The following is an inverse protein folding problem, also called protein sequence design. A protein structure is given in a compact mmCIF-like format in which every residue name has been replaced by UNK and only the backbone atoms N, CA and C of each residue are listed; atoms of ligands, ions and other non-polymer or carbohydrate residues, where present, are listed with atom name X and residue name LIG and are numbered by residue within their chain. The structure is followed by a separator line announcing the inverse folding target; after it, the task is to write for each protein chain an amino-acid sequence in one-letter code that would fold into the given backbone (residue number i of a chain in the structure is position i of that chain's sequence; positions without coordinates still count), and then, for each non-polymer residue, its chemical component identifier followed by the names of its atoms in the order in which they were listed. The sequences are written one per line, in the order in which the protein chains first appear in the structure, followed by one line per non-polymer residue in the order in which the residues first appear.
data_IF_883216412177
#
_entry.id   IF_883216412177
#
_cell.length_a   1.000
_cell.length_b   1.000
_cell.length_c   1.000
_cell.angle_alpha   90.00
_cell.angle_beta   90.00
_cell.angle_gamma   90.00
#
_symmetry.space_group_name_H-M   'P 1'
#
loop_
_entity.id
_entity.type
_entity.pdbx_description
1 polymer ?
#
# COMPACT_ATOMS: atom_id res chain seq x y z
N UNK A 1 65.42 -41.77 -27.87
CA UNK A 1 64.33 -42.03 -26.09
C UNK A 1 63.56 -40.74 -25.87
N UNK A 2 62.34 -41.17 -25.78
CA UNK A 2 61.10 -40.57 -25.64
C UNK A 2 61.18 -39.80 -24.13
N UNK A 3 60.68 -38.32 -23.93
CA UNK A 3 60.69 -38.14 -22.85
C UNK A 3 58.97 -37.75 -22.80
N UNK A 4 58.35 -38.62 -22.17
CA UNK A 4 56.98 -38.50 -21.78
C UNK A 4 56.29 -37.00 -21.16
N UNK A 5 56.11 -35.97 -21.66
CA UNK A 5 55.19 -34.99 -21.01
C UNK A 5 53.58 -35.10 -20.74
N UNK A 6 53.59 -35.76 -19.06
CA UNK A 6 52.58 -36.00 -18.49
C UNK A 6 52.04 -34.34 -18.21
N UNK A 7 50.84 -33.79 -18.94
CA UNK A 7 49.84 -33.14 -18.52
C UNK A 7 49.10 -33.32 -18.00
N UNK A 8 49.06 -32.99 -16.44
CA UNK A 8 47.93 -33.54 -15.22
C UNK A 8 46.83 -32.00 -15.58
N UNK A 9 45.76 -32.58 -16.44
CA UNK A 9 44.68 -31.86 -16.44
C UNK A 9 43.65 -31.93 -15.15
N UNK A 10 43.83 -30.96 -14.75
CA UNK A 10 43.02 -30.84 -13.58
C UNK A 10 41.67 -30.40 -13.90
N UNK A 11 40.46 -31.42 -13.93
CA UNK A 11 39.09 -31.54 -14.29
C UNK A 11 38.48 -30.36 -13.04
N UNK A 12 38.23 -28.97 -13.49
CA UNK A 12 37.27 -28.24 -12.24
C UNK A 12 36.03 -28.87 -12.97
N UNK A 13 35.60 -29.55 -11.78
CA UNK A 13 33.81 -29.85 -11.68
C UNK A 13 33.33 -28.68 -11.20
N UNK A 14 33.01 -27.81 -12.55
CA UNK A 14 31.43 -26.86 -12.40
C UNK A 14 30.28 -27.52 -11.68
N UNK A 15 30.40 -27.38 -10.79
CA UNK A 15 29.31 -27.87 -9.48
C UNK A 15 28.32 -26.79 -10.06
N UNK A 16 27.84 -27.28 -10.63
CA UNK A 16 26.68 -26.64 -11.43
C UNK A 16 25.55 -26.46 -9.78
N UNK A 17 25.49 -25.03 -9.71
CA UNK A 17 24.32 -24.67 -8.37
C UNK A 17 23.01 -24.75 -9.88
N UNK A 18 22.15 -25.78 -9.14
CA UNK A 18 20.80 -25.07 -9.55
C UNK A 18 20.35 -24.46 -9.22
N UNK A 19 20.38 -22.92 -9.81
CA UNK A 19 19.41 -22.14 -9.53
C UNK A 19 18.02 -22.18 -9.29
N UNK A 20 17.75 -22.72 -7.70
CA UNK A 20 16.29 -22.93 -7.37
C UNK A 20 15.24 -21.69 -7.76
N UNK A 21 14.15 -22.32 -8.83
CA UNK A 21 13.35 -21.13 -9.63
C UNK A 21 13.17 -19.82 -8.81
N UNK A 22 13.01 -18.86 -9.02
CA UNK A 22 12.68 -17.49 -8.47
C UNK A 22 11.40 -17.06 -8.78
N UNK A 23 10.70 -17.80 -9.48
CA UNK A 23 9.56 -17.37 -10.19
C UNK A 23 8.48 -18.36 -8.87
N UNK A 24 7.22 -17.22 -8.40
CA UNK A 24 5.98 -17.70 -7.84
C UNK A 24 5.33 -18.54 -8.93
N UNK A 25 5.07 -19.66 -8.69
CA UNK A 25 4.19 -20.67 -8.89
C UNK A 25 3.14 -21.12 -8.63
N UNK A 26 1.87 -21.04 -9.31
CA UNK A 26 0.24 -21.28 -9.04
C UNK A 26 -0.17 -22.68 -10.15
N UNK A 27 -0.79 -23.36 -9.58
CA UNK A 27 -0.45 -24.72 -9.71
C UNK A 27 -2.40 -24.58 -9.84
N UNK A 28 -3.67 -24.34 -10.41
CA UNK A 28 -5.00 -24.67 -10.58
C UNK A 28 -5.11 -26.57 -10.71
N UNK A 29 -4.92 -27.28 -9.85
CA UNK A 29 -5.35 -28.52 -9.87
C UNK A 29 -6.77 -28.76 -9.88
N UNK A 30 -7.96 -28.50 -9.26
CA UNK A 30 -9.47 -29.00 -9.22
C UNK A 30 -10.08 -27.09 -9.40
N UNK A 31 -10.93 -27.59 -9.52
CA UNK A 31 -12.33 -26.23 -9.79
C UNK A 31 -12.01 -25.82 -11.15
N UNK A 32 -12.54 -24.63 -11.24
CA UNK A 32 -12.74 -23.17 -12.33
C UNK A 32 -11.97 -22.67 -12.66
N UNK A 33 -11.15 -23.04 -13.38
CA UNK A 33 -10.10 -22.07 -13.91
C UNK A 33 -9.93 -20.83 -14.50
N UNK A 34 -10.97 -20.68 -15.12
CA UNK A 34 -11.81 -19.62 -15.62
C UNK A 34 -12.86 -18.95 -15.02
N UNK A 35 -12.74 -17.90 -14.12
CA UNK A 35 -14.39 -17.60 -13.81
C UNK A 35 -15.35 -17.06 -14.32
N UNK A 36 -16.58 -17.67 -13.58
CA UNK A 36 -17.72 -17.55 -14.53
C UNK A 36 -18.21 -16.51 -13.54
N UNK A 37 -18.71 -15.83 -14.52
CA UNK A 37 -19.53 -13.87 -14.37
C UNK A 37 -20.77 -14.15 -13.97
N UNK A 38 -21.28 -15.78 -13.72
CA UNK A 38 -22.54 -15.97 -13.21
C UNK A 38 -22.55 -16.20 -11.56
N UNK A 39 -22.83 -15.60 -10.96
CA UNK A 39 -22.59 -16.29 -9.17
C UNK A 39 -24.51 -17.38 -9.56
N UNK A 40 -23.88 -18.60 -8.68
CA UNK A 40 -25.07 -19.65 -8.65
C UNK A 40 -25.36 -19.20 -7.35
N UNK A 41 -27.15 -18.81 -7.83
CA UNK A 41 -27.78 -17.82 -6.74
C UNK A 41 -28.68 -16.15 -6.99
N UNK A 42 -28.26 -15.88 -8.39
CA UNK A 42 -29.23 -14.59 -8.65
C UNK A 42 -28.49 -13.12 -7.80
N UNK A 43 -27.58 -13.38 -7.39
CA UNK A 43 -26.91 -12.06 -6.76
C UNK A 43 -25.21 -12.22 -7.61
N UNK A 44 -24.80 -10.94 -7.76
CA UNK A 44 -23.50 -10.90 -8.64
C UNK A 44 -21.88 -10.79 -7.71
N UNK A 45 -22.09 -12.14 -7.22
CA UNK A 45 -21.29 -12.54 -6.00
C UNK A 45 -19.87 -12.19 -6.82
N UNK A 46 -18.78 -12.19 -6.55
CA UNK A 46 -17.53 -12.12 -7.20
C UNK A 46 -16.76 -13.67 -6.71
N UNK A 47 -16.31 -14.01 -8.45
CA UNK A 47 -15.93 -15.80 -8.37
C UNK A 47 -14.71 -15.38 -8.71
N UNK A 48 -13.77 -14.66 -8.69
CA UNK A 48 -12.20 -14.07 -8.97
C UNK A 48 -11.35 -13.40 -7.85
N UNK A 49 -10.97 -13.99 -7.49
CA UNK A 49 -9.65 -12.80 -6.80
C UNK A 49 -9.47 -11.61 -7.53
N UNK A 50 -9.49 -10.64 -6.67
CA UNK A 50 -8.76 -9.21 -7.10
C UNK A 50 -8.15 -8.57 -6.08
N UNK A 51 -7.41 -7.77 -5.92
CA UNK A 51 -6.62 -7.01 -5.14
C UNK A 51 -7.89 -6.56 -4.06
N UNK A 52 -7.20 -6.49 -2.97
CA UNK A 52 -8.14 -5.90 -1.92
C UNK A 52 -9.71 -6.70 -1.50
N UNK A 53 -9.73 -7.64 -2.24
CA UNK A 53 -10.96 -8.51 -1.33
C UNK A 53 -10.62 -9.50 -0.29
N UNK A 54 -11.83 -9.73 0.46
CA UNK A 54 -11.49 -10.81 1.43
C UNK A 54 -11.87 -11.93 0.77
N UNK A 55 -10.68 -12.92 0.96
CA UNK A 55 -11.07 -14.29 0.49
C UNK A 55 -10.68 -15.06 2.28
N UNK A 56 -12.00 -15.92 1.65
CA UNK A 56 -12.01 -16.97 3.06
C UNK A 56 -11.51 -18.68 2.18
N UNK A 57 -10.58 -19.38 2.75
CA UNK A 57 -9.76 -20.43 2.50
C UNK A 57 -9.28 -21.47 3.21
N UNK A 58 -9.24 -22.62 3.13
CA UNK A 58 -8.65 -23.41 3.48
C UNK A 58 -7.26 -23.38 2.52
N UNK A 59 -6.06 -23.59 3.71
CA UNK A 59 -4.92 -23.67 3.31
C UNK A 59 -4.39 -24.98 4.08
N UNK A 60 -3.47 -25.57 3.80
CA UNK A 60 -2.06 -26.23 4.31
C UNK A 60 -0.64 -25.81 3.56
N UNK A 61 -0.14 -25.80 4.34
CA UNK A 61 1.22 -25.22 3.87
C UNK A 61 2.91 -26.54 4.36
N UNK A 62 3.48 -26.27 3.63
CA UNK A 62 4.32 -28.13 3.40
C UNK A 62 5.73 -27.47 3.12
N UNK A 63 6.85 -28.20 3.43
CA UNK A 63 8.15 -27.51 2.58
C UNK A 63 8.32 -28.63 1.46
N UNK A 64 8.58 -27.67 0.66
CA UNK A 64 8.56 -27.93 -1.24
C UNK A 64 9.77 -28.72 -1.26
N UNK A 65 9.35 -29.62 -1.80
CA UNK A 65 10.28 -30.66 -2.77
C UNK A 65 11.59 -30.17 -3.07
N UNK A 66 11.65 -28.99 -3.58
CA UNK A 66 12.65 -28.42 -4.73
C UNK A 66 13.51 -27.42 -3.42
N UNK A 67 12.87 -27.41 -2.34
CA UNK A 67 13.84 -26.88 -1.02
C UNK A 67 15.06 -27.43 -1.03
N UNK A 68 16.38 -26.33 -0.90
CA UNK A 68 17.81 -26.63 -1.13
C UNK A 68 18.08 -27.01 0.30
N UNK A 69 19.08 -28.07 0.22
CA UNK A 69 19.52 -29.00 1.77
C UNK A 69 19.05 -29.24 2.71
N UNK A 70 17.32 -29.63 2.51
CA UNK A 70 16.46 -30.07 3.56
C UNK A 70 15.83 -31.23 3.21
N UNK A 71 16.36 -32.40 2.50
CA UNK A 71 15.82 -33.54 2.26
C UNK A 71 15.10 -34.12 3.86
N UNK A 72 15.81 -34.02 5.10
CA UNK A 72 15.07 -34.54 5.86
C UNK A 72 13.39 -34.08 6.08
N UNK A 73 13.22 -32.82 5.91
CA UNK A 73 12.11 -32.37 5.79
C UNK A 73 11.05 -32.03 4.70
N UNK A 74 11.55 -32.17 4.13
CA UNK A 74 10.45 -31.99 2.54
C UNK A 74 9.22 -32.58 2.83
N UNK A 75 8.29 -31.88 2.04
CA UNK A 75 6.83 -32.60 3.01
C UNK A 75 6.22 -32.25 4.19
N UNK A 76 7.09 -32.05 4.75
CA UNK A 76 6.82 -31.53 6.39
C UNK A 76 5.61 -30.99 6.50
N UNK A 77 4.58 -30.87 6.87
CA UNK A 77 3.67 -30.13 7.22
C UNK A 77 4.08 -29.15 8.74
N UNK A 78 3.65 -27.74 8.31
CA UNK A 78 4.11 -26.81 9.02
C UNK A 78 2.49 -26.42 9.64
N UNK A 79 1.73 -26.28 8.87
CA UNK A 79 -0.05 -25.59 9.63
C UNK A 79 -0.93 -25.81 8.50
N UNK A 80 -1.98 -25.75 8.83
CA UNK A 80 -3.09 -26.31 7.98
C UNK A 80 -4.46 -25.49 9.11
N UNK A 81 -5.52 -24.57 8.30
CA UNK A 81 -6.58 -24.15 8.76
C UNK A 81 -7.64 -25.07 8.95
N UNK A 82 -7.11 -27.06 8.84
CA UNK A 82 -8.10 -27.51 9.15
C UNK A 82 -7.73 -28.37 10.54
N UNK A 83 -6.57 -27.81 11.01
CA UNK A 83 -5.87 -28.32 12.10
C UNK A 83 -6.70 -27.43 13.18
N UNK A 84 -7.17 -27.97 14.45
CA UNK A 84 -7.95 -27.08 15.03
C UNK A 84 -8.86 -27.27 15.13
N UNK A 85 -10.15 -26.61 15.00
CA UNK A 85 -11.91 -26.22 14.94
C UNK A 85 -11.74 -26.16 13.85
N UNK A 86 -10.63 -26.55 12.44
CA UNK A 86 -11.18 -26.79 11.09
C UNK A 86 -12.27 -25.00 10.50
N UNK A 87 -11.56 -24.08 11.12
CA UNK A 87 -12.45 -22.69 10.49
C UNK A 87 -11.48 -22.34 9.41
N UNK A 88 -11.88 -21.91 8.39
CA UNK A 88 -11.22 -21.40 7.02
C UNK A 88 -11.22 -19.85 7.54
N UNK A 89 -9.61 -19.41 7.96
CA UNK A 89 -9.56 -17.76 7.87
C UNK A 89 -9.72 -17.36 6.76
N UNK A 90 -10.15 -15.58 7.14
CA UNK A 90 -10.32 -14.51 6.01
C UNK A 90 -10.04 -13.86 5.93
N UNK A 91 -9.18 -13.21 5.08
CA UNK A 91 -8.15 -11.85 5.37
C UNK A 91 -8.29 -11.15 3.89
N UNK A 92 -7.51 -10.06 3.63
CA UNK A 92 -7.51 -9.23 2.39
C UNK A 92 -6.46 -9.90 1.89
N UNK A 93 -6.58 -9.79 -0.14
CA UNK A 93 -5.61 -10.25 -0.50
C UNK A 93 -5.24 -8.95 -1.48
N UNK A 94 -3.48 -8.89 -1.46
CA UNK A 94 -2.76 -8.02 -2.19
C UNK A 94 -2.70 -6.46 -1.56
N UNK A 95 -2.55 -6.98 0.05
CA UNK A 95 -2.25 -6.00 1.05
C UNK A 95 -0.95 -6.16 2.11
N UNK A 96 -0.47 -7.17 1.45
CA UNK A 96 0.75 -7.44 2.50
C UNK A 96 0.16 -8.22 3.80
N UNK A 97 -1.20 -8.62 4.15
CA UNK A 97 -1.48 -9.17 5.34
C UNK A 97 -0.87 -10.10 5.80
N UNK A 98 -0.68 -11.08 4.75
CA UNK A 98 -0.04 -12.26 4.48
C UNK A 98 1.54 -12.48 3.71
N UNK A 99 2.27 -13.35 4.11
CA UNK A 99 3.04 -13.86 3.34
C UNK A 99 3.29 -12.93 1.63
N UNK A 100 4.43 -12.43 0.99
CA UNK A 100 4.16 -11.70 -0.31
C UNK A 100 3.72 -12.83 -1.08
N UNK A 101 4.18 -14.31 -1.54
CA UNK A 101 3.59 -15.21 -2.16
C UNK A 101 2.66 -15.80 -2.21
N UNK A 102 1.70 -15.65 -0.92
CA UNK A 102 0.48 -16.39 -0.74
C UNK A 102 -0.19 -15.22 -1.38
N UNK A 103 0.06 -13.79 -0.77
CA UNK A 103 -0.59 -12.67 -1.37
C UNK A 103 -0.52 -12.36 -2.73
N UNK A 104 0.66 -12.96 -3.22
CA UNK A 104 0.06 -12.57 -4.84
C UNK A 104 -0.47 -14.31 -6.06
N UNK A 105 -0.24 -14.96 -4.96
CA UNK A 105 -0.49 -16.32 -5.50
C UNK A 105 -2.05 -16.54 -5.36
N UNK A 106 -2.71 -15.88 -4.78
CA UNK A 106 -4.18 -16.18 -4.45
C UNK A 106 -4.73 -15.07 -5.76
N UNK A 107 -4.09 -14.14 -6.27
CA UNK A 107 -4.94 -13.17 -7.16
C UNK A 107 -4.84 -13.82 -8.43
N UNK A 108 -6.32 -13.69 -9.05
CA UNK A 108 -6.91 -14.53 -9.91
C UNK A 108 -7.74 -15.65 -9.94
N UNK A 109 -7.12 -16.63 -8.84
CA UNK A 109 -7.69 -17.80 -9.02
C UNK A 109 -9.53 -17.46 -8.38
N UNK A 110 -10.17 -18.49 -8.64
CA UNK A 110 -11.67 -18.89 -8.68
C UNK A 110 -12.40 -19.31 -7.51
N UNK A 111 -13.29 -18.67 -7.23
CA UNK A 111 -14.34 -19.30 -6.13
C UNK A 111 -14.39 -21.14 -5.98
N UNK A 112 -14.13 -21.69 -5.52
CA UNK A 112 -14.26 -23.13 -5.05
C UNK A 112 -13.17 -23.46 -6.57
N UNK A 113 -12.61 -23.31 -6.30
CA UNK A 113 -10.96 -23.55 -7.05
C UNK A 113 -9.84 -24.46 -5.89
N UNK A 114 -9.01 -25.13 -6.27
CA UNK A 114 -7.62 -25.78 -5.54
C UNK A 114 -6.83 -25.67 -6.53
N UNK A 115 -5.95 -24.70 -5.76
CA UNK A 115 -4.44 -24.76 -6.34
C UNK A 115 -3.19 -24.61 -5.45
N UNK A 116 -1.83 -25.39 -6.04
CA UNK A 116 -0.63 -25.40 -5.00
C UNK A 116 0.12 -23.72 -5.32
N UNK A 117 0.44 -23.20 -4.27
CA UNK A 117 1.09 -22.36 -4.56
C UNK A 117 2.47 -22.41 -4.28
N UNK A 118 3.39 -22.19 -5.05
CA UNK A 118 5.03 -22.37 -4.46
C UNK A 118 5.75 -21.34 -4.48
N UNK A 119 5.71 -21.17 -3.21
CA UNK A 119 6.53 -19.41 -2.89
C UNK A 119 8.09 -19.80 -2.46
N UNK A 120 8.69 -19.07 -3.77
CA UNK A 120 10.43 -19.22 -3.21
C UNK A 120 10.24 -17.79 -2.22
N UNK A 121 11.89 -18.55 -1.50
CA UNK A 121 12.13 -17.91 -0.12
C UNK A 121 11.96 -16.52 0.06
N UNK A 122 12.36 -15.77 -0.61
CA UNK A 122 12.39 -14.78 -1.07
C UNK A 122 10.80 -14.05 -1.17
N UNK A 123 9.42 -14.69 -1.37
CA UNK A 123 8.85 -14.56 -1.22
C UNK A 123 7.93 -14.63 -0.35
N UNK A 124 8.66 -15.53 0.90
CA UNK A 124 8.20 -16.50 1.81
C UNK A 124 8.87 -15.65 3.21
N UNK A 125 9.90 -16.28 3.98
CA UNK A 125 10.65 -16.27 5.56
C UNK A 125 12.15 -15.64 5.06
N UNK A 126 12.78 -16.14 3.94
CA UNK A 126 14.06 -15.44 3.01
C UNK A 126 15.28 -16.65 3.86
N UNK A 127 16.28 -15.51 3.91
CA UNK A 127 17.58 -16.37 4.53
C UNK A 127 17.57 -16.59 6.14
N UNK A 128 16.86 -15.59 6.77
CA UNK A 128 16.20 -16.58 8.08
C UNK A 128 15.47 -17.00 7.87
N UNK A 129 14.14 -17.51 7.40
CA UNK A 129 13.58 -18.29 7.84
C UNK A 129 12.35 -18.46 9.16
N UNK A 130 11.81 -18.93 9.92
CA UNK A 130 11.03 -19.08 10.93
C UNK A 130 11.26 -20.14 11.80
N UNK A 131 12.14 -19.95 12.50
CA UNK A 131 12.57 -21.30 13.21
C UNK A 131 11.75 -21.65 14.28
N UNK A 132 10.66 -20.59 14.58
CA UNK A 132 9.48 -20.61 15.96
C UNK A 132 8.33 -21.76 15.45
N UNK A 133 8.12 -21.63 13.85
CA UNK A 133 7.36 -22.74 12.72
C UNK A 133 7.78 -23.74 11.95
N UNK A 134 9.12 -23.97 12.76
CA UNK A 134 10.19 -24.89 11.73
C UNK A 134 10.63 -24.65 10.30
N UNK A 135 10.15 -23.81 9.85
CA UNK A 135 10.92 -23.05 8.99
C UNK A 135 12.26 -22.64 8.60
N UNK A 136 13.05 -23.06 7.81
CA UNK A 136 14.40 -22.84 8.15
C UNK A 136 14.83 -21.73 7.15
N UNK A 137 16.12 -21.47 7.06
CA UNK A 137 16.72 -20.53 6.18
C UNK A 137 16.50 -20.90 4.64
N UNK A 138 15.92 -20.01 3.90
CA UNK A 138 15.81 -20.22 1.96
C UNK A 138 15.00 -21.50 1.97
N UNK A 139 13.87 -21.89 2.76
CA UNK A 139 12.99 -22.43 2.83
C UNK A 139 11.94 -22.54 1.51
N UNK A 140 11.85 -23.03 0.75
CA UNK A 140 10.87 -23.26 -0.45
C UNK A 140 9.27 -23.70 0.46
N UNK A 141 8.43 -23.10 0.13
CA UNK A 141 6.65 -23.54 1.25
C UNK A 141 6.32 -23.89 -0.14
N UNK A 142 5.21 -24.71 0.06
CA UNK A 142 4.29 -25.33 -0.60
C UNK A 142 2.99 -25.11 -0.36
N UNK A 143 1.82 -23.88 -0.17
CA UNK A 143 0.65 -24.05 -0.13
C UNK A 143 -0.11 -24.96 -0.76
N UNK A 144 -1.27 -25.87 -0.24
CA UNK A 144 -2.08 -26.34 -0.72
C UNK A 144 -3.80 -25.58 -0.29
N UNK A 145 -3.79 -24.89 -0.96
CA UNK A 145 -5.13 -23.65 -0.82
C UNK A 145 -6.28 -24.06 -1.36
N UNK A 146 -7.72 -24.33 -0.91
CA UNK A 146 -8.95 -24.25 -1.33
C UNK A 146 -9.75 -22.90 -1.10
N UNK A 147 -10.32 -22.87 -2.28
CA UNK A 147 -11.44 -21.21 -2.35
C UNK A 147 -12.68 -21.29 -2.04
N UNK A 148 -12.94 -20.82 -0.64
CA UNK A 148 -14.41 -21.16 -0.26
C UNK A 148 -15.18 -20.08 -0.60
N UNK A 149 -14.79 -18.44 0.03
CA UNK A 149 -15.55 -17.45 -0.33
C UNK A 149 -14.59 -16.05 -0.75
N UNK A 150 -15.13 -15.58 -1.56
CA UNK A 150 -14.95 -13.91 -1.96
C UNK A 150 -15.52 -13.01 -1.59
N UNK A 151 -15.23 -12.36 -1.06
CA UNK A 151 -15.95 -11.06 -0.80
C UNK A 151 -15.12 -9.48 -1.27
N UNK A 152 -16.03 -8.63 -1.46
CA UNK A 152 -15.67 -7.61 -1.51
C UNK A 152 -14.81 -7.02 -0.40
N UNK A 153 -14.47 -5.83 -0.48
CA UNK A 153 -13.32 -5.39 0.87
C UNK A 153 -14.79 -4.79 1.66
N UNK A 154 -14.52 -5.00 2.96
CA UNK A 154 -15.59 -3.68 3.65
C UNK A 154 -15.41 -2.67 3.23
N UNK A 155 -16.62 -1.73 3.17
CA UNK A 155 -16.72 -0.44 2.81
C UNK A 155 -15.87 0.67 4.09
N UNK A 156 -15.23 1.81 3.36
CA UNK A 156 -14.79 2.55 4.56
C UNK A 156 -15.76 3.93 4.76
N UNK A 157 -16.34 3.71 5.50
CA UNK A 157 -17.56 4.72 5.74
C UNK A 157 -16.77 6.16 6.41
N UNK A 158 -15.34 5.56 7.01
CA UNK A 158 -14.49 7.22 7.31
C UNK A 158 -14.49 7.50 6.67
N UNK A 159 -14.32 6.84 5.47
CA UNK A 159 -13.72 7.92 4.21
C UNK A 159 -14.60 8.69 3.46
N UNK A 160 -15.88 7.85 3.42
CA UNK A 160 -16.98 8.55 2.97
C UNK A 160 -17.64 9.66 3.39
N UNK A 161 -17.13 9.89 4.48
CA UNK A 161 -17.98 10.53 5.59
C UNK A 161 -16.46 11.86 6.10
N UNK A 162 -15.81 11.50 6.39
CA UNK A 162 -14.79 13.01 5.99
C UNK A 162 -14.54 13.26 4.05
N UNK A 163 -14.84 14.46 4.07
CA UNK A 163 -15.38 14.87 3.01
C UNK A 163 -13.73 16.00 2.43
N UNK A 164 -13.67 16.23 3.62
CA UNK A 164 -12.26 17.22 3.49
C UNK A 164 -10.82 16.27 3.29
N UNK A 165 -10.47 14.97 4.10
CA UNK A 165 -9.96 14.60 3.70
C UNK A 165 -8.81 15.01 4.88
N UNK A 166 -9.30 15.33 5.99
CA UNK A 166 -8.34 15.81 6.75
C UNK A 166 -7.71 14.51 8.45
N UNK A 167 -8.60 13.40 7.96
CA UNK A 167 -8.76 12.19 9.19
C UNK A 167 -9.29 12.38 10.35
N UNK A 168 -10.17 13.46 10.37
CA UNK A 168 -11.21 13.57 11.14
C UNK A 168 -12.68 13.93 10.66
N UNK A 169 -13.53 13.03 11.22
CA UNK A 169 -15.21 13.28 11.24
C UNK A 169 -15.56 14.92 11.72
N UNK A 170 -16.26 15.67 10.99
CA UNK A 170 -16.92 16.19 12.20
C UNK A 170 -18.07 16.34 11.69
N UNK A 171 -19.08 16.82 12.97
CA UNK A 171 -20.95 16.66 12.91
C UNK A 171 -21.37 17.33 11.52
N UNK A 172 -20.89 17.85 11.13
CA UNK A 172 -21.72 18.50 9.69
C UNK A 172 -21.17 17.65 8.53
N UNK A 173 -20.20 16.86 8.55
CA UNK A 173 -19.86 15.89 7.33
C UNK A 173 -20.59 14.79 7.88
N UNK A 174 -20.72 14.29 8.88
CA UNK A 174 -21.52 13.33 9.25
C UNK A 174 -23.41 13.49 9.24
N UNK A 175 -23.37 15.16 9.25
CA UNK A 175 -25.07 15.21 9.02
C UNK A 175 -25.45 15.13 7.32
N UNK A 176 -24.33 15.78 6.33
CA UNK A 176 -24.97 15.66 4.73
C UNK A 176 -24.44 13.95 4.64
N UNK A 177 -23.66 13.64 5.32
CA UNK A 177 -23.82 11.88 5.03
C UNK A 177 -24.91 10.55 5.59
N UNK A 178 -25.73 11.29 6.00
CA UNK A 178 -26.37 10.28 6.80
C UNK A 178 -27.83 10.75 6.34
N UNK A 179 -27.72 13.01 5.59
CA UNK A 179 -28.89 13.17 5.16
C UNK A 179 -29.04 12.70 3.78
N UNK A 180 -28.04 12.54 3.27
CA UNK A 180 -27.69 11.94 1.89
C UNK A 180 -28.15 10.28 1.63
N UNK A 181 -28.40 10.01 2.76
CA UNK A 181 -28.75 8.62 2.87
C UNK A 181 -30.59 8.51 3.01
N UNK A 182 -31.14 9.64 3.58
CA UNK A 182 -32.19 9.77 3.50
C UNK A 182 -32.44 9.13 5.24
N UNK A 183 -31.53 8.63 6.23
CA UNK A 183 -31.99 8.39 6.92
C UNK A 183 -31.95 9.78 8.62
N UNK A 184 -33.04 9.64 9.20
CA UNK A 184 -32.83 10.49 10.29
C UNK A 184 -31.67 9.80 11.32
N UNK A 185 -31.00 10.68 11.57
CA UNK A 185 -29.55 9.86 12.94
C UNK A 185 -29.76 11.12 13.70
N UNK A 186 -29.90 10.54 15.08
CA UNK A 186 -29.55 11.59 16.43
C UNK A 186 -28.04 11.69 16.18
N UNK A 187 -27.60 12.53 15.87
CA UNK A 187 -26.30 12.64 16.15
C UNK A 187 -25.45 13.23 16.87
N UNK A 188 -26.48 13.70 18.06
CA UNK A 188 -25.87 14.35 19.24
C UNK A 188 -25.37 12.81 20.05
N UNK A 189 -26.81 11.93 20.16
CA UNK A 189 -26.56 10.21 20.37
C UNK A 189 -25.06 10.07 20.22
N UNK A 190 -24.98 9.89 19.23
CA UNK A 190 -23.71 9.35 18.56
C UNK A 190 -22.40 9.58 18.39
N UNK A 191 -22.35 11.20 18.84
CA UNK A 191 -21.07 12.02 19.31
C UNK A 191 -20.90 11.58 20.48
N UNK A 192 -22.10 11.48 22.07
CA UNK A 192 -21.43 11.07 23.20
C UNK A 192 -21.18 9.54 22.97
N UNK A 193 -21.38 8.80 22.68
CA UNK A 193 -20.60 7.45 21.87
C UNK A 193 -19.37 7.59 21.44
N UNK A 194 -18.94 8.18 20.83
CA UNK A 194 -17.81 7.64 19.67
C UNK A 194 -16.79 9.24 20.28
N UNK A 195 -17.15 10.32 20.13
CA UNK A 195 -16.28 11.46 20.89
C UNK A 195 -15.40 11.21 21.83
N UNK A 196 -14.64 10.18 22.01
CA UNK A 196 -14.23 10.09 23.32
C UNK A 196 -13.41 11.04 24.59
N UNK A 197 -12.79 11.36 23.28
CA UNK A 197 -11.71 12.81 23.72
C UNK A 197 -12.87 14.69 23.91
N UNK A 198 -13.78 14.13 23.58
CA UNK A 198 -14.79 15.92 23.48
C UNK A 198 -14.43 17.36 22.82
N UNK A 199 -13.74 16.70 21.74
CA UNK A 199 -12.86 17.91 20.93
C UNK A 199 -14.12 18.19 19.40
N UNK A 200 -15.30 17.40 19.76
CA UNK A 200 -16.22 17.72 18.41
C UNK A 200 -16.03 17.24 17.63
N UNK A 201 -14.81 16.25 17.39
CA UNK A 201 -14.33 15.21 15.83
C UNK A 201 -14.48 13.83 16.26
N UNK A 202 -14.88 12.97 15.37
CA UNK A 202 -14.82 11.56 15.30
C UNK A 202 -13.45 11.21 14.39
N UNK A 203 -12.52 11.02 15.67
CA UNK A 203 -10.88 10.82 14.56
C UNK A 203 -11.11 9.03 14.43
N UNK A 204 -9.85 9.05 13.63
CA UNK A 204 -9.72 7.60 12.85
C UNK A 204 -10.13 6.46 14.08
N UNK A 205 -9.16 6.79 14.85
CA UNK A 205 -8.86 5.94 16.36
C UNK A 205 -10.06 5.15 17.35
N UNK A 206 -10.82 6.89 17.10
CA UNK A 206 -12.84 6.52 17.67
C UNK A 206 -13.83 6.55 16.79
N UNK A 207 -13.57 6.26 15.89
CA UNK A 207 -14.92 5.88 14.80
C UNK A 207 -14.58 4.57 14.93
N UNK A 208 -16.04 3.76 15.07
CA UNK A 208 -16.68 2.52 15.31
C UNK A 208 -17.42 2.09 14.42
N UNK A 209 -17.41 2.89 13.06
CA UNK A 209 -18.19 2.39 11.84
C UNK A 209 -17.21 1.05 10.97
N UNK A 210 -17.54 1.33 9.66
CA UNK A 210 -16.52 0.56 9.18
C UNK A 210 -15.48 1.21 8.62
N UNK A 211 -13.74 0.38 8.80
CA UNK A 211 -12.36 1.18 8.32
C UNK A 211 -12.01 1.34 7.12
N UNK A 212 -12.91 -0.08 6.22
CA UNK A 212 -11.98 -0.43 4.87
C UNK A 212 -10.90 -0.75 4.94
N UNK A 213 -10.00 -0.46 4.43
CA UNK A 213 -8.51 -0.85 3.55
C UNK A 213 -7.62 0.37 3.63
N UNK A 214 -8.02 2.01 3.87
CA UNK A 214 -7.53 2.74 3.49
C UNK A 214 -7.38 3.58 5.26
N UNK A 215 -6.54 3.60 5.12
CA UNK A 215 -6.72 4.74 7.01
C UNK A 215 -5.74 5.92 6.81
N UNK A 216 -5.22 6.23 7.68
CA UNK A 216 -4.55 7.68 8.11
C UNK A 216 -2.94 7.27 7.74
N UNK A 217 -2.45 8.30 7.35
CA UNK A 217 -1.12 7.71 7.05
C UNK A 217 -0.22 7.80 8.04
N UNK A 218 0.76 6.72 7.98
CA UNK A 218 1.64 6.82 9.48
C UNK A 218 2.17 7.72 9.81
N UNK A 219 1.72 8.63 11.00
CA UNK A 219 2.44 9.37 11.59
C UNK A 219 3.60 9.61 11.48
N UNK A 220 4.13 10.32 10.57
CA UNK A 220 5.43 10.28 10.66
C UNK A 220 6.65 10.70 11.92
N UNK A 221 7.51 9.15 12.40
CA UNK A 221 7.71 10.07 13.92
C UNK A 221 8.71 10.95 13.36
N UNK A 222 8.77 12.13 13.22
CA UNK A 222 8.71 13.21 13.86
C UNK A 222 9.01 13.52 15.04
N UNK A 223 10.15 13.36 15.46
CA UNK A 223 10.23 14.10 17.01
C UNK A 223 10.38 15.15 16.78
N UNK A 224 9.80 16.26 17.49
CA UNK A 224 9.99 17.35 17.49
C UNK A 224 11.03 18.09 17.16
N UNK A 225 11.96 17.89 17.22
CA UNK A 225 13.14 18.42 16.52
C UNK A 225 13.50 18.23 15.19
N UNK A 226 12.58 17.37 14.14
CA UNK A 226 12.73 17.41 12.89
C UNK A 226 11.76 18.73 12.49
N UNK A 227 10.34 18.46 13.12
CA UNK A 227 9.42 19.78 12.42
C UNK A 227 10.50 21.47 12.03
N UNK A 228 11.28 21.50 13.09
CA UNK A 228 11.75 22.79 13.24
C UNK A 228 13.03 22.87 12.22
N UNK A 229 13.29 21.63 12.04
CA UNK A 229 14.92 21.72 11.37
C UNK A 229 14.22 21.60 9.54
N UNK A 230 13.42 20.74 9.49
CA UNK A 230 12.52 20.63 7.95
C UNK A 230 11.88 21.91 7.51
N UNK A 231 11.34 22.77 8.15
CA UNK A 231 10.60 23.96 8.41
C UNK A 231 11.67 25.09 7.86
N UNK A 232 13.12 24.90 8.43
CA UNK A 232 14.06 25.18 8.40
C UNK A 232 14.83 25.02 6.61
N UNK A 233 14.85 23.78 6.76
CA UNK A 233 15.38 23.36 5.13
C UNK A 233 14.61 24.02 4.07
N UNK A 234 13.08 23.65 4.00
CA UNK A 234 12.12 24.16 3.61
C UNK A 234 12.31 25.49 2.88
N UNK A 235 12.00 26.59 4.15
CA UNK A 235 12.41 27.51 3.85
C UNK A 235 13.92 28.53 3.71
N UNK A 236 14.48 27.82 3.65
CA UNK A 236 16.37 28.00 3.33
C UNK A 236 16.24 27.29 1.64
N UNK A 237 15.24 26.44 1.57
CA UNK A 237 15.02 25.70 -0.02
C UNK A 237 14.08 26.82 -0.92
N UNK A 238 13.80 27.56 -0.67
CA UNK A 238 12.36 28.57 -1.11
C UNK A 238 13.23 29.66 -0.92
N UNK A 239 14.26 29.99 -0.06
CA UNK A 239 15.06 31.33 0.21
C UNK A 239 15.90 31.26 -1.07
N UNK A 240 16.81 29.60 -0.93
CA UNK A 240 17.63 29.52 -2.64
C UNK A 240 17.30 29.48 -3.61
N UNK A 241 15.70 28.86 -3.51
CA UNK A 241 15.26 29.52 -4.74
C UNK A 241 14.91 30.81 -5.61
N UNK A 242 14.20 31.15 -4.08
CA UNK A 242 13.92 32.60 -4.70
C UNK A 242 14.90 33.61 -4.92
N UNK A 243 16.02 33.68 -4.49
CA UNK A 243 17.06 34.51 -4.69
C UNK A 243 18.16 33.92 -6.09
N UNK A 244 18.14 32.87 -6.63
CA UNK A 244 17.95 32.08 -8.08
C UNK A 244 17.19 33.07 -8.73
N UNK A 245 15.99 33.72 -8.35
CA UNK A 245 15.04 34.39 -9.50
C UNK A 245 15.04 35.86 -9.23
N UNK A 246 14.84 35.87 -8.43
CA UNK A 246 15.54 37.44 -8.04
C UNK A 246 16.77 38.30 -8.23
N UNK A 247 16.44 38.71 -9.52
CA UNK A 247 18.20 39.30 -10.43
C UNK A 247 18.30 40.34 -9.87
N UNK A 248 17.79 41.09 -9.13
CA UNK A 248 17.83 42.44 -8.75
C UNK A 248 18.24 42.72 -7.02
N UNK A 249 17.76 41.44 -6.75
CA UNK A 249 17.78 41.18 -5.22
C UNK A 249 16.78 42.06 -4.68
N UNK A 250 15.28 42.43 -4.97
CA UNK A 250 14.54 43.26 -4.44
C UNK A 250 13.85 42.66 -3.40
N UNK A 251 13.82 41.59 -3.24
CA UNK A 251 12.79 40.75 -2.46
C UNK A 251 11.86 39.70 -2.29
N UNK A 252 11.33 39.95 -4.03
CA UNK A 252 9.86 39.67 -4.95
C UNK A 252 10.47 38.98 -6.27
N UNK A 253 9.56 38.80 -6.86
CA UNK A 253 9.71 38.07 -7.93
C UNK A 253 9.49 38.72 -9.19
N UNK A 254 9.47 39.69 -10.19
CA UNK A 254 8.71 40.35 -11.21
C UNK A 254 8.57 38.98 -12.54
N UNK A 255 7.41 39.41 -12.85
CA UNK A 255 7.30 38.99 -14.43
C UNK A 255 8.27 38.52 -15.11
N UNK A 256 9.06 39.40 -15.59
CA UNK A 256 10.56 39.44 -16.18
C UNK A 256 11.39 38.45 -15.59
N UNK A 257 11.60 38.40 -14.44
CA UNK A 257 12.77 37.09 -13.78
C UNK A 257 12.32 35.45 -13.91
N UNK A 258 10.59 35.41 -13.78
CA UNK A 258 10.20 34.20 -13.78
C UNK A 258 9.96 33.75 -15.34
N UNK A 259 9.83 34.88 -15.89
CA UNK A 259 9.73 34.82 -17.54
C UNK A 259 11.13 33.95 -17.67
N UNK A 260 11.94 34.82 -17.22
CA UNK A 260 13.52 34.29 -17.72
C UNK A 260 13.80 32.95 -17.59
N UNK A 261 13.62 32.71 -15.84
CA UNK A 261 13.75 31.64 -15.74
C UNK A 261 13.11 29.94 -16.64
N UNK A 262 11.54 30.42 -16.80
CA UNK A 262 10.69 29.28 -17.67
C UNK A 262 11.45 29.03 -19.07
N UNK A 263 12.02 30.60 -19.54
CA UNK A 263 12.67 30.17 -20.49
C UNK A 263 13.72 29.20 -20.70
N UNK A 264 15.11 30.11 -19.89
CA UNK A 264 15.95 29.19 -19.30
C UNK A 264 15.74 27.40 -18.81
N UNK A 265 14.71 27.07 -18.54
CA UNK A 265 14.30 25.60 -18.36
C UNK A 265 13.79 25.09 -19.81
N UNK A 266 13.28 25.57 -20.68
CA UNK A 266 12.87 25.03 -21.79
C UNK A 266 11.35 25.30 -21.67
N UNK A 267 10.75 26.07 -20.73
CA UNK A 267 9.18 26.25 -20.60
C UNK A 267 8.60 27.94 -21.32
N UNK A 268 7.66 27.76 -21.33
CA UNK A 268 6.81 28.93 -21.78
C UNK A 268 5.85 29.21 -20.53
N UNK A 269 6.24 30.46 -20.23
CA UNK A 269 5.20 30.93 -19.18
C UNK A 269 3.60 31.36 -19.87
N UNK A 270 2.76 30.56 -19.17
CA UNK A 270 1.48 31.20 -19.24
C UNK A 270 0.86 32.01 -18.86
N UNK A 271 -0.31 33.05 -19.62
CA UNK A 271 -0.77 33.89 -18.66
C UNK A 271 -1.51 33.62 -17.21
N UNK A 272 -2.27 32.72 -17.71
CA UNK A 272 -2.91 32.20 -17.06
C UNK A 272 -2.07 31.32 -15.45
N UNK A 273 -0.63 31.34 -15.31
CA UNK A 273 0.10 30.51 -14.84
C UNK A 273 0.56 31.82 -13.42
N UNK A 274 0.75 32.93 -14.54
CA UNK A 274 0.81 34.36 -14.06
C UNK A 274 -0.25 34.68 -13.13
N UNK A 275 -1.21 34.13 -13.23
CA UNK A 275 -2.64 35.22 -12.78
C UNK A 275 -2.90 34.22 -11.71
N UNK A 276 -2.98 33.15 -11.90
CA UNK A 276 -2.56 31.69 -10.36
C UNK A 276 -1.98 32.17 -9.29
N UNK A 277 -0.66 32.45 -9.89
CA UNK A 277 0.37 32.83 -8.55
C UNK A 277 0.62 34.24 -8.12
N UNK A 278 0.14 35.38 -8.92
CA UNK A 278 -0.07 36.80 -8.27
C UNK A 278 -1.71 37.32 -8.05
N UNK A 279 -2.51 36.51 -6.69
CA UNK A 279 -4.02 36.56 -6.77
C UNK A 279 -3.80 38.27 -5.90
N UNK A 280 -3.02 38.60 -5.34
CA UNK A 280 -3.50 40.09 -5.12
C UNK A 280 -3.11 41.24 -5.86
N UNK A 281 -2.98 40.75 -7.03
CA UNK A 281 -2.57 41.23 -8.19
C UNK A 281 -1.50 42.78 -8.61
N UNK A 282 -0.72 42.59 -7.57
CA UNK A 282 0.61 43.75 -7.31
C UNK A 282 1.56 43.92 -8.30
N UNK A 283 1.51 42.67 -9.06
CA UNK A 283 2.47 42.57 -10.46
C UNK A 283 3.87 41.67 -10.37
N UNK A 284 4.01 41.57 -8.93
CA UNK A 284 4.62 40.78 -8.56
C UNK A 284 4.48 39.30 -7.71
N UNK A 285 5.46 38.30 -7.53
CA UNK A 285 5.19 37.40 -6.61
C UNK A 285 5.41 37.40 -5.24
N UNK A 286 5.20 37.52 -4.13
CA UNK A 286 5.97 37.52 -3.18
C UNK A 286 5.96 35.89 -2.31
N UNK A 287 7.18 35.74 -1.60
CA UNK A 287 7.16 34.51 -0.68
C UNK A 287 5.90 34.22 -0.01
N UNK A 288 5.04 34.83 0.42
CA UNK A 288 3.73 34.44 0.92
C UNK A 288 2.58 33.60 -0.38
N UNK A 289 2.94 34.35 -1.45
CA UNK A 289 2.26 34.02 -2.35
C UNK A 289 2.69 32.54 -3.41
N UNK A 290 3.76 32.81 -3.50
CA UNK A 290 4.64 31.38 -3.59
C UNK A 290 4.44 30.44 -2.74
N UNK A 291 4.20 30.22 -1.12
CA UNK A 291 3.91 29.37 -0.49
C UNK A 291 2.67 28.92 -0.70
N UNK A 292 1.53 29.59 -1.13
CA UNK A 292 0.07 28.81 -0.98
C UNK A 292 -0.48 29.22 -0.15
N UNK A 293 0.22 30.24 0.80
CA UNK A 293 -0.69 30.67 2.21
C UNK A 293 -1.37 31.41 1.60
N UNK A 294 -2.89 31.53 0.84
CA UNK A 294 -3.49 32.46 0.20
C UNK A 294 -5.18 32.42 0.70
N UNK A 295 -5.05 31.87 1.85
CA UNK A 295 -6.68 32.03 2.18
C UNK A 295 -6.92 32.75 3.07
N UNK A 296 -8.00 34.17 2.50
CA UNK A 296 -8.08 35.26 2.66
C UNK A 296 -8.69 35.56 4.15
N UNK A 297 -8.10 36.28 4.73
CA UNK A 297 -8.07 37.22 6.04
C UNK A 297 -8.58 38.58 6.21
N UNK A 298 -9.61 38.36 6.24
CA UNK A 298 -10.41 40.27 5.88
C UNK A 298 -10.28 41.29 6.64
N UNK A 299 -10.78 42.33 6.31
CA UNK A 299 -11.16 43.18 7.78
C UNK A 299 -9.84 44.40 8.22
N UNK A 300 -10.15 45.83 7.50
CA UNK A 300 -11.48 46.62 7.61
C UNK A 300 -11.27 47.94 7.68
N UNK A 301 -12.02 48.49 6.41
CA UNK A 301 -12.16 50.30 7.41
C UNK A 301 -13.49 50.39 5.94
#
# INVERSE_FOLDING_TARGET
MSFSTRILVALATVSCAAFASTDLKVIVYDGPKICSNKGKGGADKPNKIEPNMIVGLHFTVTIDESSPDRSDVIGKKIESSRDGMGVAPSFPVGQGKVIAGLDRGLIGLCRGSSALIVVPPQLAYGRMGKPEQGVGPDTILRYDVEILDIRPPAPNDFVKIDTNKDWEISIDEAREYFEGLGQVVDLDSLWEDEDEDGDGYIRWDEFKGTKGIEGPPPKSKKTGQQQHKQQQQEQETIDTLIQKIDSDEDGKISKAELAYIFKELGGEMTEDFWDESDPDGDGFISFEEFAGSGKARGEEL
#
